data_IF_573217913121
#
_entry.id   IF_573217913121
#
_cell.length_a   1.000
_cell.length_b   1.000
_cell.length_c   1.000
_cell.angle_alpha   90.00
_cell.angle_beta   90.00
_cell.angle_gamma   90.00
#
_symmetry.space_group_name_H-M   'P 1'
#
loop_
_entity.id
_entity.type
_entity.pdbx_description
1 polymer ?
#
# COMPACT_ATOMS: atom_id res chain seq x y z
N UNK A 1 16.24 -7.38 0.00
CA UNK A 1 14.89 -6.63 0.12
C UNK A 1 14.19 -6.37 -1.12
N UNK A 2 13.21 -6.20 -1.57
CA UNK A 2 12.43 -5.61 -2.99
C UNK A 2 11.28 -5.03 -2.37
N UNK A 3 11.62 -3.61 -2.81
CA UNK A 3 10.53 -2.85 -2.69
C UNK A 3 8.99 -2.94 -3.41
N UNK A 4 7.62 -2.46 -2.51
CA UNK A 4 6.62 -2.57 -3.34
C UNK A 4 5.64 -1.73 -3.04
N UNK A 5 5.01 -1.03 -4.53
CA UNK A 5 3.55 -0.39 -4.67
C UNK A 5 2.51 -1.43 -4.48
N UNK A 6 0.94 -1.02 -4.15
CA UNK A 6 0.18 -1.49 -4.12
C UNK A 6 -1.10 -0.51 -4.59
N UNK A 7 -1.58 -0.82 -5.49
CA UNK A 7 -2.91 0.18 -6.46
C UNK A 7 -3.91 -0.49 -5.49
N UNK A 8 -4.95 0.58 -5.32
CA UNK A 8 -5.80 -0.03 -5.17
C UNK A 8 -5.91 -0.17 -3.40
N UNK A 9 -4.90 -0.13 -2.25
CA UNK A 9 -4.34 -0.72 -1.29
C UNK A 9 -5.48 -0.56 -0.46
N UNK A 10 -6.25 0.82 0.09
CA UNK A 10 -7.51 0.95 1.13
C UNK A 10 -8.62 -0.22 0.04
N UNK A 11 -8.64 -1.21 -0.48
CA UNK A 11 -9.99 -2.37 -0.72
C UNK A 11 -9.58 -3.37 0.04
N UNK A 12 -10.40 -4.50 0.02
CA UNK A 12 -10.10 -5.73 0.43
C UNK A 12 -8.48 -6.47 0.32
N UNK A 13 -9.27 -6.41 -0.41
CA UNK A 13 -7.43 -7.34 -1.13
C UNK A 13 -6.05 -6.43 -1.03
N UNK A 14 -6.15 -4.62 -1.06
CA UNK A 14 -5.08 -4.31 -0.85
C UNK A 14 -5.16 -4.02 0.62
N UNK A 15 -6.01 -4.27 1.29
CA UNK A 15 -5.80 -4.45 3.28
C UNK A 15 -4.90 -5.51 3.20
N UNK A 16 -5.46 -7.13 2.75
CA UNK A 16 -4.90 -8.40 2.85
C UNK A 16 -3.50 -8.27 2.78
N UNK A 17 -3.21 -7.26 1.16
CA UNK A 17 -1.51 -7.86 0.66
C UNK A 17 -1.20 -6.65 2.21
N UNK A 18 -1.78 -5.73 2.55
CA UNK A 18 -0.64 -4.92 3.30
C UNK A 18 -0.50 -5.83 4.52
N UNK A 19 -1.64 -6.71 5.09
CA UNK A 19 -1.45 -7.65 6.08
C UNK A 19 -0.70 -8.85 6.03
N UNK A 20 -0.47 -9.12 5.08
CA UNK A 20 0.69 -10.30 4.57
C UNK A 20 1.95 -10.10 4.58
N UNK A 21 2.10 -8.72 3.60
CA UNK A 21 3.53 -8.40 4.07
C UNK A 21 4.30 -7.37 4.91
N UNK A 22 3.13 -6.70 6.15
CA UNK A 22 3.81 -6.74 7.31
C UNK A 22 5.00 -7.20 7.75
N UNK A 23 5.07 -8.82 7.74
CA UNK A 23 5.83 -9.35 8.84
C UNK A 23 6.73 -10.30 7.38
N UNK A 24 6.80 -9.84 5.79
CA UNK A 24 7.43 -10.47 4.97
C UNK A 24 9.11 -10.25 4.96
N UNK A 25 9.91 -11.46 5.16
CA UNK A 25 11.58 -10.96 5.36
C UNK A 25 12.35 -10.35 4.17
N UNK A 26 11.46 -10.47 2.89
CA UNK A 26 12.01 -10.15 1.50
C UNK A 26 11.23 -9.03 1.07
N UNK A 27 9.93 -8.34 1.38
CA UNK A 27 9.11 -7.30 0.53
C UNK A 27 9.34 -6.55 1.42
N UNK A 28 9.46 -5.23 1.15
CA UNK A 28 8.91 -4.07 1.79
C UNK A 28 8.23 -2.99 1.62
N UNK A 29 6.29 -2.74 1.94
CA UNK A 29 5.88 -1.82 1.34
C UNK A 29 6.32 -0.40 1.53
N UNK A 30 6.88 0.03 0.32
CA UNK A 30 6.75 1.41 0.63
C UNK A 30 6.22 2.35 -0.33
N UNK A 31 4.87 1.97 -0.97
CA UNK A 31 4.15 2.97 -2.05
C UNK A 31 2.65 2.43 -1.87
N UNK A 32 2.02 3.02 -1.86
CA UNK A 32 0.32 2.61 -1.20
C UNK A 32 -0.53 3.67 -2.23
N UNK A 33 -1.46 3.23 -3.04
CA UNK A 33 -2.27 4.28 -3.78
C UNK A 33 -3.96 3.96 -3.79
N UNK A 34 -4.23 5.21 -3.36
CA UNK A 34 -6.17 5.20 -3.06
C UNK A 34 -6.57 6.43 -3.24
N UNK A 35 -7.68 6.73 -4.62
CA UNK A 35 -8.65 7.81 -5.14
C UNK A 35 -8.91 8.36 -3.61
N UNK A 36 -9.89 7.68 -2.92
CA UNK A 36 -10.41 8.31 -1.60
C UNK A 36 -9.55 8.42 -0.21
N UNK A 37 -8.65 7.73 -0.06
CA UNK A 37 -7.72 8.19 1.29
C UNK A 37 -6.56 8.94 0.94
N UNK A 38 -6.81 10.15 -0.27
CA UNK A 38 -4.96 10.12 -0.37
C UNK A 38 -4.59 11.33 0.91
N UNK A 39 -3.09 11.26 1.19
CA UNK A 39 -2.96 11.68 2.14
C UNK A 39 -3.20 11.24 3.60
N UNK A 40 -3.98 10.16 3.67
CA UNK A 40 -4.31 9.70 5.10
C UNK A 40 -3.67 8.57 5.38
N UNK A 41 -3.14 7.90 6.44
CA UNK A 41 -2.65 6.98 6.63
C UNK A 41 -3.65 4.78 6.72
N UNK A 42 -2.11 4.43 6.71
CA UNK A 42 -3.34 3.03 6.57
C UNK A 42 -4.39 2.75 7.62
N UNK A 43 -4.24 3.06 8.59
CA UNK A 43 -5.12 2.65 9.64
C UNK A 43 -6.60 3.26 9.60
N UNK A 44 -6.17 4.24 8.75
CA UNK A 44 -8.07 5.33 8.09
C UNK A 44 -9.04 4.38 7.48
N UNK A 45 -7.96 3.09 6.36
CA UNK A 45 -8.72 2.47 5.88
C UNK A 45 -8.67 0.76 6.18
N UNK A 46 -8.14 0.66 7.24
CA UNK A 46 -7.99 -0.32 8.02
C UNK A 46 -7.60 -0.60 9.08
N UNK A 47 -8.43 0.12 10.04
CA UNK A 47 -8.05 -0.07 11.25
C UNK A 47 -7.65 -1.14 12.20
N UNK A 48 -7.38 -2.12 12.28
CA UNK A 48 -6.45 -3.50 12.24
C UNK A 48 -5.29 -3.52 12.00
N UNK A 49 -4.93 -2.49 11.55
CA UNK A 49 -3.21 -2.32 10.98
C UNK A 49 -2.71 -1.09 11.88
N UNK A 50 -3.75 -0.67 12.89
CA UNK A 50 -3.39 0.46 13.35
C UNK A 50 -1.48 0.26 14.18
N UNK A 51 -0.88 1.01 14.39
CA UNK A 51 0.33 0.87 14.91
C UNK A 51 1.19 0.07 13.95
N UNK A 52 0.84 -0.41 13.04
CA UNK A 52 1.91 -0.41 11.87
C UNK A 52 2.60 0.68 10.57
N UNK A 53 3.02 0.18 9.88
CA UNK A 53 3.35 1.28 8.50
C UNK A 53 3.26 3.13 9.05
N UNK A 54 3.33 2.95 10.04
CA UNK A 54 3.69 4.45 10.63
C UNK A 54 3.75 5.86 9.71
N UNK A 55 4.50 5.59 8.63
CA UNK A 55 4.82 6.63 7.75
C UNK A 55 4.67 6.91 6.42
N UNK A 56 3.62 5.46 6.34
CA UNK A 56 2.97 5.29 5.18
C UNK A 56 1.68 6.02 5.08
N UNK A 57 1.28 6.18 3.65
CA UNK A 57 0.35 7.75 3.76
C UNK A 57 0.10 6.97 2.25
N UNK A 58 -1.20 7.27 1.75
CA UNK A 58 -2.29 6.74 0.48
C UNK A 58 -1.43 8.03 -0.08
N UNK A 59 -1.20 7.60 -1.34
CA UNK A 59 -0.82 8.97 -2.60
C UNK A 59 -1.48 8.52 -3.56
N UNK A 60 -2.19 10.11 -4.59
CA UNK A 60 -2.78 9.62 -5.82
C UNK A 60 -1.43 9.22 -6.73
N UNK A 61 -2.25 8.14 -8.22
CA UNK A 61 -1.28 7.88 -8.93
C UNK A 61 -0.88 8.07 -9.73
N UNK A 62 0.34 8.05 -9.80
CA UNK A 62 1.37 8.16 -10.88
C UNK A 62 2.91 7.87 -11.17
N UNK A 63 2.82 7.65 -12.11
CA UNK A 63 3.85 6.54 -13.10
C UNK A 63 5.16 6.88 -11.82
N UNK A 64 5.60 8.59 -12.00
CA UNK A 64 6.73 8.61 -11.16
C UNK A 64 6.96 7.92 -10.07
N UNK A 65 5.44 7.33 -9.40
CA UNK A 65 5.47 7.08 -8.24
C UNK A 65 5.71 5.58 -8.18
N UNK A 66 5.16 5.32 -8.99
CA UNK A 66 4.54 3.54 -9.45
C UNK A 66 6.55 2.90 -9.67
N UNK A 67 6.61 3.51 -10.61
CA UNK A 67 8.12 3.35 -10.90
C UNK A 67 9.42 3.55 -9.65
N UNK A 68 9.08 3.87 -8.86
CA UNK A 68 9.96 4.10 -7.41
C UNK A 68 10.34 2.09 -6.82
N UNK A 69 8.86 1.33 -7.31
CA UNK A 69 8.93 -0.11 -6.28
C UNK A 69 9.55 -1.04 -7.72
N UNK A 70 10.33 -1.71 -6.70
CA UNK A 70 10.46 -2.67 -7.77
C UNK A 70 9.47 -3.83 -7.78
N UNK A 71 8.65 -3.95 -7.42
CA UNK A 71 7.67 -4.39 -7.51
C UNK A 71 6.14 -4.23 -7.46
N UNK A 72 5.07 -4.26 -8.31
CA UNK A 72 3.54 -3.88 -8.26
C UNK A 72 2.68 -4.49 -8.26
N UNK A 73 2.16 -4.49 -6.83
CA UNK A 73 0.74 -5.70 -7.24
C UNK A 73 -0.75 -4.85 -7.54
N UNK A 74 -1.43 -4.76 -8.60
CA UNK A 74 -2.46 -4.61 -8.93
C UNK A 74 -4.02 -5.29 -8.54
N UNK A 75 -4.69 -4.02 -7.09
CA UNK A 75 -5.60 -4.83 -6.70
C UNK A 75 -7.03 -3.42 -6.89
N UNK A 76 -6.81 -3.29 -7.92
CA UNK A 76 -7.73 -2.24 -9.17
C UNK A 76 -9.11 -2.96 -9.36
N UNK A 77 -10.36 -2.62 -9.46
CA UNK A 77 -11.36 -3.34 -9.90
C UNK A 77 -10.87 -3.79 -11.44
N UNK A 78 -11.82 -4.37 -11.91
CA UNK A 78 -11.82 -4.77 -13.22
C UNK A 78 -12.54 -3.62 -14.27
#
# INVERSE_FOLDING_TARGET
MKTVAILGASGYVGGELLRLLLFHKELEVVKIFSKNYVGKPVHEAHPHLRGFYKNLKFEDLSLDSILKADIVFNALPH
#
